data_IF_128001963939
#
_entry.id   IF_128001963939
#
_cell.length_a   1.000
_cell.length_b   1.000
_cell.length_c   1.000
_cell.angle_alpha   90.00
_cell.angle_beta   90.00
_cell.angle_gamma   90.00
#
_symmetry.space_group_name_H-M   'P 1'
#
loop_
_entity.id
_entity.type
_entity.pdbx_description
1 polymer ?
#
# COMPACT_ATOMS: atom_id res chain seq x y z
N UNK A 1 -6.78 22.11 1.41
CA UNK A 1 -8.27 21.44 1.04
C UNK A 1 -8.43 20.83 -0.30
N UNK A 2 -7.64 20.95 -1.02
CA UNK A 2 -7.86 19.78 -2.60
C UNK A 2 -7.01 18.70 -2.48
N UNK A 3 -5.74 18.91 -1.75
CA UNK A 3 -5.09 17.39 -1.70
C UNK A 3 -6.44 16.57 -0.45
N UNK A 4 -6.96 16.60 0.72
CA UNK A 4 -7.66 15.99 1.20
C UNK A 4 -8.85 15.32 0.27
N UNK A 5 -9.55 16.22 -0.75
CA UNK A 5 -10.61 16.11 -1.52
C UNK A 5 -10.20 14.91 -2.43
N UNK A 6 -8.73 15.09 -3.00
CA UNK A 6 -8.26 14.11 -3.41
C UNK A 6 -7.85 13.02 -3.49
N UNK A 7 -7.25 12.86 -1.80
CA UNK A 7 -6.88 11.34 -1.28
C UNK A 7 -8.16 10.86 -0.91
N UNK A 8 -9.56 11.69 -0.72
CA UNK A 8 -10.79 11.05 0.04
C UNK A 8 -11.48 10.24 -1.78
N UNK A 9 -11.21 11.14 -2.75
CA UNK A 9 -11.64 10.78 -4.35
C UNK A 9 -10.83 9.47 -4.50
N UNK A 10 -9.63 9.18 -4.25
CA UNK A 10 -8.84 8.05 -4.67
C UNK A 10 -9.30 6.87 -3.69
N UNK A 11 -9.49 6.97 -2.61
CA UNK A 11 -9.93 6.10 -1.51
C UNK A 11 -11.29 5.89 -1.97
N UNK A 12 -12.28 6.68 -2.29
CA UNK A 12 -13.69 5.89 -3.08
C UNK A 12 -13.47 5.01 -4.15
N UNK A 13 -12.74 5.78 -5.31
CA UNK A 13 -11.93 4.90 -6.50
C UNK A 13 -11.20 3.48 -6.18
N UNK A 14 -11.28 3.35 -5.09
CA UNK A 14 -10.61 1.80 -4.69
C UNK A 14 -11.44 1.06 -4.42
N UNK A 15 -12.12 1.93 -2.90
CA UNK A 15 -13.77 0.96 -2.66
C UNK A 15 -14.29 0.50 -3.80
N UNK A 16 -14.25 1.19 -4.67
CA UNK A 16 -15.60 1.13 -5.95
C UNK A 16 -16.58 2.04 -5.72
N UNK A 17 -17.07 2.65 -4.32
CA UNK A 17 -17.79 3.64 -4.04
C UNK A 17 -18.10 4.66 -5.04
N UNK A 18 -19.56 5.19 -5.38
CA UNK A 18 -20.08 6.20 -6.43
C UNK A 18 -19.58 7.41 -6.28
N UNK A 19 -18.92 8.12 -7.23
CA UNK A 19 -18.24 9.47 -7.08
C UNK A 19 -19.50 10.80 -7.00
N UNK A 20 -19.68 11.29 -6.67
CA UNK A 20 -20.39 12.43 -7.08
C UNK A 20 -19.77 13.71 -6.63
N UNK A 21 -20.11 14.62 -7.86
CA UNK A 21 -19.20 16.39 -8.29
C UNK A 21 -20.18 17.13 -8.05
N UNK A 22 -20.73 18.05 -7.27
CA UNK A 22 -21.50 18.54 -7.87
C UNK A 22 -20.69 20.22 -8.23
N UNK A 23 -20.95 20.82 -9.21
CA UNK A 23 -20.50 21.79 -9.92
C UNK A 23 -21.74 22.83 -10.34
N UNK A 24 -21.98 24.03 -9.94
CA UNK A 24 -22.25 25.48 -10.75
C UNK A 24 -24.30 24.93 -10.62
N UNK A 25 -24.17 23.94 -9.55
CA UNK A 25 -25.90 23.60 -9.58
C UNK A 25 -26.51 21.70 -10.39
N UNK A 26 -25.27 21.60 -10.89
CA UNK A 26 -24.96 20.35 -11.58
C UNK A 26 -24.43 19.13 -10.53
N UNK A 27 -25.24 18.19 -11.20
CA UNK A 27 -24.87 16.95 -10.41
C UNK A 27 -24.43 16.04 -11.20
N UNK A 28 -23.14 15.80 -11.28
CA UNK A 28 -22.41 14.24 -11.54
C UNK A 28 -22.38 13.28 -10.89
N UNK A 29 -22.83 12.35 -11.19
CA UNK A 29 -23.01 10.49 -10.30
C UNK A 29 -22.01 10.08 -11.11
N UNK A 30 -20.79 9.35 -10.72
CA UNK A 30 -20.33 8.69 -11.77
C UNK A 30 -19.73 7.20 -10.98
N UNK A 31 -20.54 6.03 -11.17
CA UNK A 31 -20.54 4.86 -10.98
C UNK A 31 -19.85 3.20 -11.18
N UNK A 32 -19.76 2.68 -10.76
CA UNK A 32 -18.61 1.13 -10.96
C UNK A 32 -17.16 1.79 -11.47
N UNK A 33 -17.04 2.99 -11.14
CA UNK A 33 -15.24 3.24 -11.43
C UNK A 33 -14.04 2.51 -10.47
N UNK A 34 -13.24 2.16 -10.94
CA UNK A 34 -12.08 1.58 -10.20
C UNK A 34 -10.75 2.26 -10.66
N UNK A 35 -10.19 2.18 -9.79
CA UNK A 35 -8.68 2.81 -10.38
C UNK A 35 -7.39 1.76 -9.74
N UNK A 36 -6.60 1.26 -10.32
CA UNK A 36 -5.86 0.23 -10.01
C UNK A 36 -4.45 1.60 -10.28
N UNK A 37 -3.38 1.92 -9.17
CA UNK A 37 -2.32 2.89 -9.41
C UNK A 37 -0.98 1.73 -8.81
N UNK A 38 -0.39 2.04 -10.02
CA UNK A 38 1.20 1.76 -9.73
C UNK A 38 2.24 3.05 -9.40
N UNK A 39 3.32 2.88 -8.38
CA UNK A 39 4.00 4.10 -8.51
C UNK A 39 5.37 3.56 -7.94
N UNK A 40 6.29 4.01 -8.77
CA UNK A 40 7.73 4.05 -8.35
C UNK A 40 8.22 5.18 -8.00
N UNK A 41 9.07 5.50 -6.56
CA UNK A 41 9.67 7.01 -6.59
C UNK A 41 10.76 6.51 -5.99
N UNK A 42 11.72 7.93 -5.46
CA UNK A 42 12.64 7.16 -4.87
C UNK A 42 12.98 7.68 -3.39
N UNK A 43 13.31 7.27 -2.71
CA UNK A 43 13.65 7.47 -1.47
C UNK A 43 13.04 8.61 -1.07
N UNK A 44 13.87 9.99 -1.45
CA UNK A 44 13.71 11.44 -1.12
C UNK A 44 12.16 12.33 -1.46
N UNK A 45 11.86 11.41 -2.35
CA UNK A 45 10.20 11.80 -2.86
C UNK A 45 9.03 10.96 -1.66
N UNK A 46 9.67 9.66 -1.68
CA UNK A 46 8.71 8.91 -0.74
C UNK A 46 8.74 9.77 0.66
N UNK A 47 9.72 9.93 1.27
CA UNK A 47 9.61 10.62 2.42
C UNK A 47 8.21 12.15 2.58
N UNK A 48 7.98 12.11 1.57
CA UNK A 48 7.28 13.55 1.49
C UNK A 48 5.67 12.51 2.07
N UNK A 49 5.41 11.36 2.00
CA UNK A 49 4.66 10.55 2.31
C UNK A 49 4.09 10.17 3.49
N UNK A 50 5.08 10.68 4.51
CA UNK A 50 5.25 10.66 5.91
C UNK A 50 4.09 11.67 6.61
N UNK A 51 4.08 12.66 5.75
CA UNK A 51 3.08 13.85 6.61
C UNK A 51 1.79 12.91 6.77
N UNK A 52 1.21 13.30 8.38
CA UNK A 52 -0.35 12.63 8.66
C UNK A 52 -0.94 12.88 8.36
N UNK A 53 -1.39 13.75 7.00
CA UNK A 53 -2.33 13.82 6.67
C UNK A 53 -2.23 12.17 5.56
N UNK A 54 -1.62 11.51 5.03
CA UNK A 54 -1.71 10.58 4.55
C UNK A 54 -1.85 9.18 4.82
N UNK A 55 -1.50 9.33 6.30
CA UNK A 55 -1.73 8.16 6.97
C UNK A 55 -3.19 8.44 7.69
N UNK A 56 -3.42 9.56 8.16
CA UNK A 56 -4.92 9.84 9.16
C UNK A 56 -5.87 9.46 8.41
N UNK A 57 -6.09 9.84 6.65
CA UNK A 57 -6.72 9.90 5.82
C UNK A 57 -6.71 8.36 5.13
N UNK A 58 -6.24 7.17 5.56
CA UNK A 58 -6.19 6.00 5.49
C UNK A 58 -5.73 5.31 4.13
N UNK A 59 -5.18 6.74 3.07
CA UNK A 59 -4.56 6.90 1.45
C UNK A 59 -3.72 5.80 1.59
N UNK A 60 -2.80 5.76 2.12
CA UNK A 60 -1.72 5.24 2.21
C UNK A 60 -1.79 3.97 2.53
N UNK A 61 -2.48 3.55 3.58
CA UNK A 61 -3.77 1.87 4.22
C UNK A 61 -3.72 1.17 2.70
N UNK A 62 -4.27 1.62 1.72
CA UNK A 62 -4.62 1.25 0.65
C UNK A 62 -3.45 0.20 -0.36
N UNK A 63 -2.11 0.80 -0.11
CA UNK A 63 -0.72 0.73 -0.91
C UNK A 63 -0.64 -0.60 -0.68
N UNK A 64 0.24 -1.46 -0.96
CA UNK A 64 1.32 -2.21 -0.40
C UNK A 64 2.47 -1.81 -0.96
N UNK A 65 3.24 -1.41 0.11
CA UNK A 65 3.96 -0.69 -0.26
C UNK A 65 5.27 -2.12 -0.12
N UNK A 66 6.75 -1.57 -0.74
CA UNK A 66 8.04 -1.92 -1.07
C UNK A 66 8.94 -1.36 -1.03
N UNK A 67 9.86 -1.55 -0.03
CA UNK A 67 11.39 -0.93 -0.23
C UNK A 67 12.47 -1.95 -2.00
N UNK A 68 12.89 -1.46 -2.53
CA UNK A 68 13.82 -1.86 -3.42
C UNK A 68 14.99 -1.62 -2.88
N UNK A 69 15.64 -3.23 -2.97
CA UNK A 69 17.14 -2.85 -1.78
C UNK A 69 18.17 -2.36 -2.99
N UNK A 70 18.94 -1.14 -3.16
CA UNK A 70 19.67 -1.17 -3.80
C UNK A 70 20.77 -2.19 -4.28
N UNK A 71 20.89 -2.05 -5.63
CA UNK A 71 21.77 -2.88 -6.26
C UNK A 71 22.83 -2.51 -6.78
N UNK A 72 23.25 -0.95 -6.54
CA UNK A 72 24.70 -0.18 -7.28
C UNK A 72 25.99 -1.27 -6.85
N UNK A 73 26.72 -1.41 -7.72
CA UNK A 73 27.78 -2.28 -7.47
C UNK A 73 27.82 -3.47 -7.42
N UNK A 74 26.44 -4.16 -7.73
CA UNK A 74 26.10 -5.50 -8.01
C UNK A 74 25.72 -5.80 -9.59
N UNK A 75 25.40 -4.59 -10.20
CA UNK A 75 24.66 -4.75 -11.18
C UNK A 75 26.01 -5.01 -12.98
N UNK A 76 26.29 -6.46 -12.69
CA UNK A 76 27.38 -6.54 -14.16
C UNK A 76 26.51 -6.46 -15.32
N UNK A 77 27.55 -6.22 -16.14
CA UNK A 77 26.77 -6.17 -17.71
C UNK A 77 25.85 -7.51 -17.90
N UNK A 78 25.21 -7.61 -18.20
CA UNK A 78 24.68 -9.05 -18.67
C UNK A 78 23.82 -9.06 -19.75
N UNK A 79 24.30 -10.10 -21.60
CA UNK A 79 23.62 -10.05 -22.42
C UNK A 79 22.85 -10.69 -22.12
N UNK A 80 21.29 -10.50 -21.93
CA UNK A 80 20.53 -11.32 -21.12
C UNK A 80 18.55 -10.73 -22.08
N UNK A 81 18.09 -11.07 -22.71
CA UNK A 81 16.91 -10.90 -23.93
C UNK A 81 15.69 -11.36 -23.16
N UNK A 82 15.34 -10.74 -22.04
CA UNK A 82 13.84 -11.71 -21.37
C UNK A 82 12.98 -12.00 -21.92
N UNK A 83 12.71 -11.16 -23.01
CA UNK A 83 11.64 -11.20 -24.20
C UNK A 83 11.90 -12.54 -24.99
N UNK A 84 12.78 -13.45 -25.20
CA UNK A 84 13.09 -14.38 -25.70
C UNK A 84 13.08 -15.73 -25.24
N UNK A 85 12.28 -15.70 -24.13
CA UNK A 85 12.31 -16.76 -22.79
C UNK A 85 10.55 -17.34 -23.63
N UNK A 86 10.26 -18.68 -23.07
CA UNK A 86 9.31 -19.30 -22.68
C UNK A 86 8.49 -18.63 -21.87
N UNK A 87 8.83 -18.18 -20.41
CA UNK A 87 8.52 -17.64 -19.64
C UNK A 87 7.92 -16.47 -19.92
N UNK A 88 7.93 -15.23 -20.87
CA UNK A 88 8.15 -14.48 -21.23
C UNK A 88 6.47 -14.18 -21.96
N UNK A 89 6.88 -15.36 -23.22
CA UNK A 89 5.76 -15.45 -24.21
C UNK A 89 4.48 -15.82 -23.28
N UNK A 90 4.85 -16.95 -22.46
CA UNK A 90 3.40 -17.08 -21.49
C UNK A 90 2.76 -16.07 -20.73
N UNK A 91 3.59 -15.37 -20.07
CA UNK A 91 3.17 -14.47 -19.53
C UNK A 91 2.35 -13.29 -20.56
N UNK A 92 2.95 -12.66 -21.23
CA UNK A 92 2.73 -12.00 -22.27
C UNK A 92 1.40 -12.22 -23.35
N UNK A 93 1.23 -13.42 -23.46
CA UNK A 93 -0.16 -14.25 -23.70
C UNK A 93 -1.11 -14.00 -23.11
N UNK A 94 -0.92 -14.31 -21.58
CA UNK A 94 -1.86 -14.62 -20.65
C UNK A 94 -2.35 -13.09 -20.50
N UNK A 95 -1.82 -11.79 -20.36
CA UNK A 95 -1.79 -10.73 -20.03
C UNK A 95 -2.72 -10.25 -21.54
N UNK A 96 -2.51 -10.20 -22.43
CA UNK A 96 -3.44 -10.39 -24.00
C UNK A 96 -4.90 -10.81 -24.20
N UNK A 97 -4.32 -11.91 -23.43
CA UNK A 97 -5.79 -12.73 -23.44
C UNK A 97 -6.98 -12.39 -22.56
N UNK A 98 -5.90 -11.28 -20.86
CA UNK A 98 -7.24 -11.23 -19.89
C UNK A 98 -7.49 -9.70 -20.13
N UNK A 99 -6.62 -9.13 -20.77
CA UNK A 99 -6.82 -7.45 -21.50
C UNK A 99 -7.83 -7.94 -22.77
N UNK A 100 -8.01 -8.63 -23.46
CA UNK A 100 -9.07 -8.40 -24.21
C UNK A 100 -10.24 -9.65 -23.84
N UNK A 101 -10.46 -10.00 -22.90
CA UNK A 101 -11.79 -10.24 -22.54
C UNK A 101 -11.93 -9.12 -21.32
N UNK A 102 -11.42 -8.33 -21.30
CA UNK A 102 -11.49 -7.20 -20.47
C UNK A 102 -11.79 -6.42 -21.08
N UNK A 103 -11.45 -5.64 -22.29
CA UNK A 103 -12.40 -4.80 -23.19
C UNK A 103 -13.37 -5.33 -23.82
N UNK A 104 -13.86 -6.36 -23.96
CA UNK A 104 -15.62 -6.96 -24.39
C UNK A 104 -16.30 -7.10 -23.61
N UNK A 105 -16.06 -6.80 -22.35
CA UNK A 105 -16.79 -7.53 -20.91
C UNK A 105 -17.86 -5.74 -20.55
N UNK A 106 -19.12 -5.99 -20.78
CA UNK A 106 -19.74 -5.28 -20.33
C UNK A 106 -20.09 -4.82 -18.40
N UNK A 107 -19.60 -6.12 -18.12
CA UNK A 107 -20.59 -5.83 -16.71
C UNK A 107 -19.14 -6.54 -15.97
N UNK A 108 -18.97 -6.28 -14.24
CA UNK A 108 -18.18 -7.20 -13.42
C UNK A 108 -18.69 -8.03 -13.22
N UNK A 109 -17.87 -9.26 -13.24
CA UNK A 109 -18.33 -10.59 -12.91
C UNK A 109 -17.80 -10.32 -11.11
N UNK A 110 -18.79 -11.33 -10.34
CA UNK A 110 -18.39 -11.62 -8.87
C UNK A 110 -17.93 -13.02 -9.12
N UNK A 111 -16.36 -12.49 -8.22
CA UNK A 111 -15.72 -14.28 -7.96
C UNK A 111 -15.61 -14.22 -6.67
N UNK A 112 -16.32 -15.46 -5.90
CA UNK A 112 -16.01 -15.75 -4.71
C UNK A 112 -15.30 -16.70 -4.61
N UNK A 113 -15.00 -16.70 -3.31
CA UNK A 113 -14.17 -17.97 -2.20
C UNK A 113 -14.97 -18.88 -2.28
N UNK A 114 -14.28 -19.91 -2.42
CA UNK A 114 -15.04 -21.60 -2.05
C UNK A 114 -15.08 -21.59 -0.72
N UNK A 115 -15.74 -22.73 -0.14
CA UNK A 115 -15.99 -22.70 1.87
C UNK A 115 -14.41 -22.96 2.22
N UNK A 116 -13.77 -23.71 2.04
CA UNK A 116 -12.36 -23.68 2.64
C UNK A 116 -11.53 -22.53 2.43
N UNK A 117 -11.20 -22.16 1.53
CA UNK A 117 -10.92 -20.04 1.35
C UNK A 117 -11.27 -19.32 1.81
N UNK A 118 -13.05 -19.55 2.00
CA UNK A 118 -13.53 -18.90 2.53
C UNK A 118 -12.87 -19.03 4.38
N UNK A 119 -12.84 -20.39 4.78
CA UNK A 119 -12.71 -20.28 6.24
C UNK A 119 -11.10 -19.90 6.78
N UNK A 120 -10.05 -20.37 5.61
CA UNK A 120 -9.05 -19.89 6.06
C UNK A 120 -9.06 -17.85 6.01
N UNK A 121 -9.63 -17.47 4.92
CA UNK A 121 -9.79 -16.31 4.66
C UNK A 121 -10.26 -15.39 6.32
N UNK A 122 -11.10 -15.99 6.72
CA UNK A 122 -11.63 -15.28 8.14
C UNK A 122 -10.88 -15.44 8.80
N UNK A 123 -10.15 -16.92 9.52
CA UNK A 123 -9.05 -17.45 10.37
C UNK A 123 -8.30 -16.14 10.32
N UNK A 124 -7.34 -15.73 9.15
CA UNK A 124 -6.25 -15.00 8.83
C UNK A 124 -6.70 -13.20 9.06
N UNK A 125 -8.05 -12.97 8.64
CA UNK A 125 -8.76 -11.59 9.37
C UNK A 125 -8.65 -11.65 10.59
N UNK A 126 -9.38 -12.38 11.18
CA UNK A 126 -9.32 -12.55 12.87
C UNK A 126 -7.60 -12.80 13.67
N UNK A 127 -6.68 -13.40 12.89
CA UNK A 127 -5.60 -12.82 13.27
C UNK A 127 -4.67 -11.69 12.91
N UNK A 128 -4.70 -10.86 11.93
CA UNK A 128 -4.34 -9.81 12.13
C UNK A 128 -5.53 -8.60 12.33
N UNK A 129 -6.59 -8.58 12.83
CA UNK A 129 -7.49 -7.76 13.70
C UNK A 129 -6.87 -7.99 14.92
N UNK A 130 -6.29 -9.35 15.60
CA UNK A 130 -5.96 -9.38 17.09
C UNK A 130 -4.40 -8.63 17.05
N UNK A 131 -4.02 -8.53 16.03
CA UNK A 131 -2.68 -8.27 16.13
C UNK A 131 -2.54 -6.39 15.99
N UNK A 132 -3.36 -6.11 15.88
CA UNK A 132 -3.81 -4.44 15.62
C UNK A 132 -4.25 -3.96 16.81
N UNK A 133 -4.48 -4.72 18.33
CA UNK A 133 -4.58 -4.05 19.76
C UNK A 133 -3.63 -3.35 19.79
N UNK A 134 -3.76 -2.42 20.90
CA UNK A 134 -2.82 -1.76 21.42
C UNK A 134 -1.59 -2.12 21.98
N UNK A 135 -0.76 -1.96 21.23
CA UNK A 135 1.21 -2.60 22.02
C UNK A 135 1.12 -4.33 21.36
N UNK A 136 0.02 -4.42 20.35
CA UNK A 136 0.15 -6.03 19.60
C UNK A 136 1.32 -5.30 18.34
N UNK A 137 1.66 -6.26 17.59
CA UNK A 137 2.87 -6.48 16.42
C UNK A 137 2.77 -5.34 15.17
N UNK A 138 0.67 -5.14 14.60
CA UNK A 138 0.66 -4.33 13.72
C UNK A 138 -0.01 -2.97 14.46
N UNK A 139 0.19 -2.56 15.82
CA UNK A 139 -0.28 -1.23 16.33
C UNK A 139 0.33 -0.21 15.86
N UNK A 140 1.78 -0.39 15.48
CA UNK A 140 2.37 0.85 14.92
C UNK A 140 1.79 1.33 13.10
N UNK A 141 1.50 0.29 12.85
CA UNK A 141 1.11 0.23 11.37
C UNK A 141 -1.00 -0.18 11.21
N UNK A 142 -1.25 0.25 12.25
CA UNK A 142 -2.59 -0.44 12.43
C UNK A 142 -3.37 0.45 11.37
N UNK A 143 -3.36 1.78 10.73
CA UNK A 143 -4.19 1.84 8.99
C UNK A 143 -4.08 0.76 8.07
N UNK A 144 -2.67 -0.08 8.03
CA UNK A 144 -2.22 -0.55 6.81
C UNK A 144 -2.48 -1.77 7.26
N UNK A 145 -2.13 -2.03 8.58
CA UNK A 145 -2.67 -3.73 8.89
C UNK A 145 -4.21 -4.13 8.55
N UNK A 146 -5.35 -2.93 9.38
CA UNK A 146 -6.72 -2.83 9.30
C UNK A 146 -7.33 -3.13 7.39
N UNK A 147 -6.79 -2.59 6.41
CA UNK A 147 -6.49 -2.81 4.98
C UNK A 147 -6.05 -4.28 4.14
N UNK A 148 -5.00 -4.88 5.40
CA UNK A 148 -4.63 -5.94 4.33
C UNK A 148 -4.92 -7.41 4.16
N UNK A 149 -6.29 -7.88 5.28
CA UNK A 149 -7.57 -8.64 4.90
C UNK A 149 -8.18 -8.96 3.58
N UNK A 150 -8.25 -7.29 3.29
CA UNK A 150 -8.99 -6.73 2.07
C UNK A 150 -8.23 -7.20 0.74
N UNK A 151 -7.21 -6.32 1.09
CA UNK A 151 -6.04 -6.73 -0.32
C UNK A 151 -5.41 -7.85 -0.44
N UNK A 152 -5.62 -9.08 0.75
CA UNK A 152 -5.18 -10.19 0.59
C UNK A 152 -6.55 -10.86 -0.38
N UNK A 153 -8.16 -10.37 -0.03
CA UNK A 153 -9.01 -11.33 -0.64
C UNK A 153 -8.69 -10.79 -2.35
N UNK A 154 -8.74 -9.20 -2.01
CA UNK A 154 -8.08 -8.97 -3.86
C UNK A 154 -7.20 -9.64 -4.57
N UNK A 155 -5.46 -9.78 -4.16
CA UNK A 155 -4.55 -10.56 -4.47
C UNK A 155 -5.14 -12.27 -4.58
N UNK A 156 -6.03 -12.20 -3.88
CA UNK A 156 -6.33 -14.02 -4.03
C UNK A 156 -7.37 -14.32 -5.34
N UNK A 157 -8.34 -12.93 -5.66
CA UNK A 157 -9.17 -12.97 -6.78
C UNK A 157 -8.49 -12.73 -8.31
N UNK A 158 -7.18 -11.86 -7.84
CA UNK A 158 -6.09 -11.46 -9.24
C UNK A 158 -5.79 -12.80 -9.72
N UNK A 159 -5.09 -13.52 -8.76
CA UNK A 159 -4.52 -15.12 -8.85
C UNK A 159 -5.32 -15.97 -9.18
N UNK A 160 -6.65 -15.98 -8.91
CA UNK A 160 -7.54 -17.03 -9.19
C UNK A 160 -7.97 -16.88 -11.03
N UNK A 161 -8.18 -15.59 -11.43
CA UNK A 161 -8.28 -14.82 -12.46
C UNK A 161 -7.52 -15.13 -13.69
N UNK A 162 -5.89 -15.13 -13.11
CA UNK A 162 -4.28 -15.40 -13.71
C UNK A 162 -4.75 -16.59 -14.13
N UNK A 163 -5.11 -17.69 -13.10
CA UNK A 163 -5.18 -19.25 -13.19
C UNK A 163 -5.81 -19.84 -14.08
N UNK A 164 -7.08 -18.37 -14.10
CA UNK A 164 -8.10 -19.01 -15.45
C UNK A 164 -9.66 -19.37 -14.77
N UNK A 165 -9.56 -19.45 -13.35
CA UNK A 165 -10.46 -19.78 -12.16
C UNK A 165 -11.71 -18.96 -12.36
N UNK A 166 -12.79 -19.05 -12.16
CA UNK A 166 -13.98 -18.35 -11.80
C UNK A 166 -14.27 -18.64 -9.70
N UNK A 167 -13.63 -19.33 -9.96
CA UNK A 167 -13.40 -19.45 -8.04
C UNK A 167 -12.36 -18.99 -7.62
N UNK A 168 -12.21 -18.42 -6.52
CA UNK A 168 -11.25 -18.60 -5.49
C UNK A 168 -10.87 -19.49 -4.54
N UNK A 169 -9.78 -20.29 -5.03
CA UNK A 169 -9.35 -21.42 -3.79
C UNK A 169 -8.49 -21.64 -2.69
N UNK A 170 -8.68 -22.24 -1.67
CA UNK A 170 -7.82 -21.92 -0.31
C UNK A 170 -6.33 -21.88 -1.34
N UNK A 171 -5.77 -22.45 -2.07
CA UNK A 171 -4.53 -22.30 -2.62
C UNK A 171 -4.12 -20.64 -3.07
N UNK A 172 -5.02 -19.99 -4.07
CA UNK A 172 -5.30 -18.56 -4.29
C UNK A 172 -4.72 -18.06 -2.91
N UNK A 173 -5.70 -18.05 -1.58
CA UNK A 173 -5.76 -17.38 -0.45
C UNK A 173 -3.94 -17.80 0.17
N UNK A 174 -4.09 -18.92 0.54
CA UNK A 174 -2.68 -18.75 0.90
C UNK A 174 -1.47 -18.29 0.18
N UNK A 175 -1.24 -18.48 -1.02
CA UNK A 175 -0.66 -17.46 -1.55
C UNK A 175 -0.59 -16.37 -1.72
N UNK A 176 -1.59 -15.78 -1.70
CA UNK A 176 -1.89 -14.01 -1.37
C UNK A 176 -1.91 -13.70 -0.16
N UNK A 177 -1.87 -14.31 1.30
CA UNK A 177 -1.39 -14.25 2.96
C UNK A 177 -0.05 -14.39 2.89
N UNK A 178 1.01 -15.28 2.09
CA UNK A 178 2.30 -14.88 2.15
C UNK A 178 2.69 -13.82 0.85
N UNK A 179 1.96 -13.11 0.55
CA UNK A 179 2.32 -12.02 -0.45
C UNK A 179 1.96 -10.34 0.76
N UNK A 180 0.82 -10.84 1.43
CA UNK A 180 0.40 -10.17 2.31
C UNK A 180 1.70 -9.48 3.77
N UNK A 181 1.74 -10.92 4.15
CA UNK A 181 2.76 -11.25 5.15
C UNK A 181 4.21 -9.87 4.21
N UNK A 182 4.83 -10.48 3.18
CA UNK A 182 5.80 -9.61 2.99
C UNK A 182 5.74 -8.59 2.59
N UNK A 183 4.19 -7.65 2.49
CA UNK A 183 3.74 -6.15 2.65
C UNK A 183 3.95 -5.68 4.19
N UNK A 184 3.24 -6.45 4.67
CA UNK A 184 3.40 -5.83 6.10
C UNK A 184 4.93 -5.87 6.82
N UNK A 185 5.42 -6.70 6.65
CA UNK A 185 6.84 -6.86 6.97
C UNK A 185 7.66 -5.57 6.37
N UNK A 186 7.64 -5.35 5.06
CA UNK A 186 8.15 -4.19 4.73
C UNK A 186 7.60 -2.49 5.10
N UNK A 187 6.03 -2.42 5.23
CA UNK A 187 5.49 -1.47 5.66
C UNK A 187 6.27 -1.09 7.31
N UNK A 188 6.61 -2.38 8.06
CA UNK A 188 6.84 -2.12 9.70
C UNK A 188 8.18 -1.91 9.44
N UNK A 189 9.36 -2.25 8.48
CA UNK A 189 10.54 -1.81 8.23
C UNK A 189 10.91 -0.29 7.98
N UNK A 190 9.85 0.34 7.14
CA UNK A 190 9.53 1.80 6.49
C UNK A 190 9.02 2.68 7.67
N UNK A 191 7.90 1.95 8.52
CA UNK A 191 7.66 2.82 9.82
C UNK A 191 8.85 2.81 11.07
N UNK A 192 9.51 1.40 11.13
CA UNK A 192 10.77 1.54 12.06
C UNK A 192 11.85 2.41 11.54
N UNK A 193 12.19 2.73 10.37
CA UNK A 193 13.01 3.98 9.70
C UNK A 193 12.49 5.24 9.99
N UNK A 194 11.63 5.57 9.41
CA UNK A 194 10.69 6.60 9.60
C UNK A 194 10.49 7.33 10.70
N UNK A 195 10.37 6.92 12.21
CA UNK A 195 11.06 6.74 13.54
C UNK A 195 12.10 7.03 14.08
N UNK A 196 13.16 6.25 13.80
CA UNK A 196 14.61 6.68 13.87
C UNK A 196 14.99 7.77 13.26
N UNK A 197 14.41 8.09 11.58
CA UNK A 197 15.04 9.24 10.95
C UNK A 197 14.30 10.51 11.34
N UNK A 198 13.19 10.43 12.14
CA UNK A 198 12.51 11.89 12.79
C UNK A 198 12.92 11.72 13.70
N UNK A 199 13.43 11.26 15.19
CA UNK A 199 14.21 11.44 16.00
C UNK A 199 15.54 11.86 15.89
N UNK A 200 16.10 11.27 14.97
CA UNK A 200 17.77 11.74 14.41
C UNK A 200 17.63 13.51 14.05
N UNK A 201 16.51 13.82 13.06
CA UNK A 201 16.23 15.07 12.48
C UNK A 201 16.05 15.85 13.68
N UNK A 202 14.89 15.53 14.68
CA UNK A 202 14.85 16.12 15.59
C UNK A 202 15.98 16.73 16.84
N UNK A 203 16.41 15.44 16.60
CA UNK A 203 18.03 15.80 17.73
C UNK A 203 19.21 16.46 17.04
N UNK A 204 18.86 16.43 15.75
CA UNK A 204 19.71 17.16 14.88
C UNK A 204 19.54 18.84 15.41
N UNK A 205 18.29 19.52 15.02
CA UNK A 205 17.41 20.74 14.85
C UNK A 205 18.23 20.89 16.47
N UNK A 206 17.00 20.35 17.44
CA UNK A 206 17.59 20.34 18.89
C UNK A 206 19.44 21.04 19.38
N UNK A 207 20.08 19.94 18.54
CA UNK A 207 21.10 20.18 18.57
C UNK A 207 22.08 21.50 18.30
N UNK A 208 21.80 21.82 16.70
CA UNK A 208 21.85 22.99 16.26
C UNK A 208 21.12 23.89 16.75
N UNK A 209 20.08 23.99 17.52
CA UNK A 209 19.77 25.23 18.51
C UNK A 209 20.24 25.52 19.79
N UNK A 210 20.83 23.99 20.00
CA UNK A 210 21.64 24.49 21.36
C UNK A 210 22.61 25.23 21.09
N UNK A 211 23.47 24.57 19.90
CA UNK A 211 25.00 25.39 19.91
C UNK A 211 24.44 26.82 18.97
N UNK A 212 23.59 27.48 19.03
CA UNK A 212 23.11 29.09 18.57
C UNK A 212 22.76 29.42 19.88
N UNK A 213 23.00 28.96 21.20
CA UNK A 213 23.02 29.87 22.34
C UNK A 213 24.08 30.18 22.98
N UNK A 214 23.97 31.50 23.81
CA UNK A 214 25.09 31.99 24.15
C UNK A 214 26.36 31.11 25.32
N UNK A 215 25.06 30.43 26.16
CA UNK A 215 25.55 29.40 27.18
C UNK A 215 26.06 28.05 26.97
N UNK A 216 25.74 27.67 25.55
CA UNK A 216 25.49 25.95 25.15
C UNK A 216 24.63 25.26 26.52
N UNK A 217 24.23 25.73 27.55
CA UNK A 217 23.61 25.01 28.52
C UNK A 217 22.21 25.95 27.89
N UNK A 218 21.20 25.11 28.34
CA UNK A 218 19.49 25.56 28.09
C UNK A 218 18.79 24.36 28.89
N UNK A 219 17.60 25.06 29.79
CA UNK A 219 16.81 24.33 30.48
C UNK A 219 15.87 23.60 29.19
N UNK A 220 15.11 22.39 30.12
CA UNK A 220 14.20 21.23 29.20
C UNK A 220 12.96 22.51 28.60
N UNK A 221 12.62 23.34 29.62
CA UNK A 221 11.65 24.47 29.00
C UNK A 221 11.85 25.17 27.88
N UNK A 222 12.83 25.50 27.91
CA UNK A 222 13.53 26.10 26.77
C UNK A 222 13.66 25.64 25.35
N UNK A 223 14.02 24.27 25.20
CA UNK A 223 14.01 23.25 24.50
C UNK A 223 12.94 23.03 24.26
N UNK A 224 11.58 22.94 24.54
CA UNK A 224 10.21 22.63 24.85
C UNK A 224 9.56 23.80 23.96
N UNK A 225 9.71 24.85 23.85
CA UNK A 225 9.72 26.42 23.74
C UNK A 225 10.18 26.56 22.15
N UNK A 226 11.35 25.41 21.46
CA UNK A 226 11.96 26.23 20.57
C UNK A 226 11.04 25.69 18.86
N UNK A 227 11.14 26.52 18.21
CA UNK A 227 9.86 25.94 16.96
C UNK A 227 10.18 24.74 16.30
#
# INVERSE_FOLDING_TARGET
ENLIKTLAGYSKLWDGSPIQRVRAGESYHVFNSRLSMHLMMQPIIAQQLRKPIFFEQGYLARFLIAEATPRAGKRLYNEFDPTQTAEYEKYSRTIKDLMGESLTRKDFDLIRLNPDAKDLWVQTHDEIEKSLGDGADLDVIKPTGAKMAENIARISGVLAIIDGNSVISRRHVESAIALGDFYIGETLKLSGRFSEDDLLHSANLLSEWIGKQPSGVVSVDDAQKSP
#
